data_IF_420468167497
#
_entry.id   IF_420468167497
#
_cell.length_a   1.000
_cell.length_b   1.000
_cell.length_c   1.000
_cell.angle_alpha   90.00
_cell.angle_beta   90.00
_cell.angle_gamma   90.00
#
_symmetry.space_group_name_H-M   'P 1'
#
loop_
_entity.id
_entity.type
_entity.pdbx_description
1 polymer ?
#
# COMPACT_ATOMS: atom_id res chain seq x y z
N UNK A 1 29.03 -15.42 10.72
CA UNK A 1 29.25 -13.98 10.68
C UNK A 1 28.84 -13.70 9.15
N UNK A 2 27.37 -14.12 9.58
CA UNK A 2 26.70 -12.86 8.29
C UNK A 2 25.29 -12.57 8.71
N UNK A 3 25.00 -12.32 10.28
CA UNK A 3 24.41 -11.23 10.68
C UNK A 3 24.68 -9.50 10.83
N UNK A 4 25.74 -9.18 9.86
CA UNK A 4 25.33 -7.90 9.54
C UNK A 4 24.93 -7.42 8.52
N UNK A 5 24.40 -8.16 7.01
CA UNK A 5 23.96 -7.96 6.00
C UNK A 5 22.87 -7.94 5.80
N UNK A 6 21.89 -8.25 6.64
CA UNK A 6 19.91 -8.19 6.67
C UNK A 6 19.63 -6.82 7.65
N UNK A 7 20.18 -6.65 8.25
CA UNK A 7 20.02 -5.43 9.11
C UNK A 7 20.64 -4.09 8.61
N UNK A 8 21.45 -4.33 7.48
CA UNK A 8 22.05 -3.17 6.72
C UNK A 8 21.10 -2.74 5.53
N UNK A 9 20.44 -3.76 5.20
CA UNK A 9 19.36 -3.58 4.52
C UNK A 9 17.90 -3.29 4.46
N UNK A 10 17.30 -3.72 5.70
CA UNK A 10 16.13 -3.15 6.93
C UNK A 10 16.04 -1.35 7.16
N UNK A 11 18.02 -1.36 7.37
CA UNK A 11 18.07 0.05 8.01
C UNK A 11 17.94 0.80 6.45
N UNK A 12 18.40 0.63 5.31
CA UNK A 12 18.17 1.46 4.04
C UNK A 12 17.05 1.42 3.54
N UNK A 13 16.32 0.50 3.70
CA UNK A 13 14.98 0.31 3.82
C UNK A 13 13.70 1.65 4.11
N UNK A 14 14.01 1.59 5.61
CA UNK A 14 13.70 2.37 6.41
C UNK A 14 14.47 4.08 5.99
N UNK A 15 15.57 4.05 5.78
CA UNK A 15 16.05 5.27 5.40
C UNK A 15 15.56 5.56 4.16
N UNK A 16 15.19 5.08 3.38
CA UNK A 16 14.70 5.62 2.04
C UNK A 16 13.29 5.54 2.32
N UNK A 17 12.47 5.05 2.49
CA UNK A 17 10.94 5.43 3.18
C UNK A 17 11.11 6.73 4.39
N UNK A 18 11.93 7.08 5.15
CA UNK A 18 11.94 7.93 5.82
C UNK A 18 12.56 9.13 5.00
N UNK A 19 13.17 8.81 4.27
CA UNK A 19 13.95 10.31 3.39
C UNK A 19 12.83 10.29 2.14
N UNK A 20 11.68 9.80 1.92
CA UNK A 20 10.60 9.68 0.89
C UNK A 20 9.78 10.53 1.47
N UNK A 21 9.70 10.35 2.81
CA UNK A 21 8.63 11.47 4.06
C UNK A 21 8.76 12.54 4.42
N UNK A 22 10.49 12.87 4.77
CA UNK A 22 11.13 13.69 4.64
C UNK A 22 11.10 14.72 3.60
N UNK A 23 10.97 14.71 2.90
CA UNK A 23 10.68 15.35 1.50
C UNK A 23 9.95 15.96 0.80
N UNK A 24 8.69 15.16 1.77
CA UNK A 24 7.01 15.86 1.36
C UNK A 24 6.89 16.85 2.44
N UNK A 25 7.82 17.33 3.30
CA UNK A 25 7.60 18.68 4.26
C UNK A 25 7.99 20.13 4.13
N UNK A 26 7.79 19.81 2.43
CA UNK A 26 7.97 21.46 2.10
C UNK A 26 6.58 22.10 2.38
N UNK A 27 6.41 23.19 3.36
CA UNK A 27 5.63 24.28 3.20
C UNK A 27 4.92 24.64 1.80
N UNK A 28 3.73 23.99 1.32
CA UNK A 28 3.12 24.08 0.00
C UNK A 28 2.65 25.35 0.07
N UNK A 29 2.28 26.40 0.20
CA UNK A 29 2.14 28.11 -0.51
C UNK A 29 0.51 27.70 -0.75
N UNK A 30 -0.84 27.85 -0.40
CA UNK A 30 -1.84 27.25 -0.80
C UNK A 30 -2.19 26.50 -2.32
N UNK A 31 -2.17 25.01 -2.06
CA UNK A 31 -2.44 24.24 -2.82
C UNK A 31 -3.10 24.30 -3.80
N UNK A 32 -2.86 25.14 -5.15
CA UNK A 32 -4.29 25.37 -6.30
C UNK A 32 -4.71 24.71 -6.15
N UNK A 33 -6.25 24.68 -5.87
CA UNK A 33 -7.37 23.60 -6.81
C UNK A 33 -7.15 23.95 -8.26
N UNK A 34 -6.53 22.80 -8.78
CA UNK A 34 -6.57 22.13 -10.45
C UNK A 34 -7.93 22.08 -10.50
N UNK A 35 -8.57 23.31 -11.57
CA UNK A 35 -9.42 22.85 -12.48
C UNK A 35 -9.06 22.07 -13.72
N UNK A 36 -10.21 21.23 -14.00
CA UNK A 36 -9.56 20.16 -15.03
C UNK A 36 -10.92 20.05 -15.90
N UNK A 37 -10.82 20.13 -17.23
CA UNK A 37 -12.08 19.78 -17.72
C UNK A 37 -12.24 18.28 -18.01
N UNK A 38 -13.92 17.97 -17.78
CA UNK A 38 -14.08 16.70 -17.76
C UNK A 38 -14.66 16.58 -19.55
N UNK A 39 -14.44 15.32 -20.06
CA UNK A 39 -15.09 15.02 -21.28
C UNK A 39 -16.30 14.23 -21.09
N UNK A 40 -16.73 14.87 -21.81
CA UNK A 40 -18.36 14.04 -21.88
C UNK A 40 -18.74 12.59 -21.41
N UNK A 41 -17.68 12.13 -22.33
CA UNK A 41 -17.77 10.43 -22.51
C UNK A 41 -17.30 10.12 -21.02
N UNK A 42 -16.33 10.67 -20.11
CA UNK A 42 -15.98 10.51 -18.92
C UNK A 42 -16.67 10.87 -17.97
N UNK A 43 -17.80 12.31 -18.16
CA UNK A 43 -19.14 12.48 -16.95
C UNK A 43 -20.28 11.16 -16.70
N UNK A 44 -20.36 10.33 -18.51
CA UNK A 44 -21.18 9.63 -18.76
C UNK A 44 -21.11 8.19 -18.07
N UNK A 45 -20.01 7.83 -18.27
CA UNK A 45 -19.25 7.06 -17.02
C UNK A 45 -19.10 7.10 -15.44
N UNK A 46 -18.93 8.09 -15.45
CA UNK A 46 -18.99 8.44 -14.04
C UNK A 46 -20.26 8.65 -13.15
N UNK A 47 -21.92 9.28 -13.84
CA UNK A 47 -23.00 9.58 -13.86
C UNK A 47 -23.48 7.30 -14.11
N UNK A 48 -22.88 6.62 -14.63
CA UNK A 48 -23.19 5.36 -14.60
C UNK A 48 -22.43 4.84 -13.37
N UNK A 49 -21.31 5.07 -12.56
CA UNK A 49 -20.85 4.17 -11.83
C UNK A 49 -21.67 4.52 -10.16
N UNK A 50 -21.64 5.93 -10.49
CA UNK A 50 -22.09 6.70 -9.04
C UNK A 50 -23.34 7.92 -9.32
N UNK A 51 -24.19 6.92 -9.73
CA UNK A 51 -25.34 8.08 -10.05
C UNK A 51 -25.72 8.78 -9.06
N UNK A 52 -26.32 10.14 -9.27
CA UNK A 52 -26.99 11.57 -8.51
C UNK A 52 -26.00 12.01 -7.63
N UNK A 53 -24.71 12.20 -7.92
CA UNK A 53 -23.60 12.58 -7.36
C UNK A 53 -22.94 13.94 -8.32
N UNK A 54 -22.49 14.63 -7.83
CA UNK A 54 -21.97 15.26 -8.42
C UNK A 54 -20.11 15.38 -8.95
N UNK A 55 -19.79 15.65 -10.29
CA UNK A 55 -18.51 15.22 -10.38
C UNK A 55 -17.33 14.59 -9.20
N UNK A 56 -17.35 15.94 -8.67
CA UNK A 56 -16.22 16.30 -7.66
C UNK A 56 -16.42 14.63 -6.43
N UNK A 57 -17.62 14.90 -6.15
CA UNK A 57 -18.10 13.36 -5.35
C UNK A 57 -18.20 11.96 -5.94
N UNK A 58 -18.60 11.82 -7.14
CA UNK A 58 -18.17 10.80 -7.59
C UNK A 58 -16.43 10.59 -7.85
N UNK A 59 -15.53 11.18 -8.31
CA UNK A 59 -14.57 11.16 -8.17
C UNK A 59 -13.95 10.08 -6.58
N UNK A 60 -14.29 11.09 -5.87
CA UNK A 60 -13.59 11.19 -4.42
C UNK A 60 -14.49 9.58 -4.17
N UNK A 61 -15.76 9.41 -4.65
CA UNK A 61 -16.38 7.84 -4.04
C UNK A 61 -15.18 6.76 -4.47
N UNK A 62 -15.10 6.93 -6.02
CA UNK A 62 -14.56 5.81 -6.83
C UNK A 62 -13.01 5.80 -6.70
N UNK A 63 -12.21 6.76 -6.05
CA UNK A 63 -10.77 6.98 -5.55
C UNK A 63 -11.07 6.00 -3.96
N UNK A 64 -11.66 6.00 -3.65
CA UNK A 64 -12.14 5.39 -2.12
C UNK A 64 -12.67 3.99 -2.55
N UNK A 65 -13.44 4.14 -3.48
CA UNK A 65 -13.96 2.12 -3.21
C UNK A 65 -12.49 1.73 -4.19
N UNK A 66 -11.92 2.32 -4.91
CA UNK A 66 -10.19 2.00 -5.53
C UNK A 66 -9.53 1.20 -4.48
N UNK A 67 -8.91 2.36 -3.40
CA UNK A 67 -8.20 2.02 -2.22
C UNK A 67 -8.60 1.03 -1.47
N UNK A 68 -9.92 1.19 -1.32
CA UNK A 68 -10.87 -0.21 -0.49
C UNK A 68 -10.26 -1.94 -1.20
N UNK A 69 -10.75 -1.35 -2.27
CA UNK A 69 -10.12 -2.78 -3.31
C UNK A 69 -8.92 -2.95 -3.26
N UNK A 70 -7.92 -2.08 -2.89
CA UNK A 70 -6.75 -2.30 -3.05
C UNK A 70 -6.09 -2.70 -1.78
N UNK A 71 -6.60 -2.46 -0.74
CA UNK A 71 -6.52 -2.72 1.01
C UNK A 71 -7.36 -4.30 0.81
N UNK A 72 -8.21 -4.84 0.43
CA UNK A 72 -8.83 -5.66 0.39
C UNK A 72 -7.84 -6.74 -0.28
N UNK A 73 -7.38 -6.75 -1.35
CA UNK A 73 -6.10 -7.56 -1.62
C UNK A 73 -4.95 -8.04 -1.25
N UNK A 74 -4.53 -6.99 -0.33
CA UNK A 74 -3.11 -6.79 0.35
C UNK A 74 -3.86 -7.57 1.66
N UNK A 75 -5.25 -7.46 2.45
CA UNK A 75 -5.41 -8.02 3.27
C UNK A 75 -5.66 -9.59 3.08
N UNK A 76 -6.19 -9.85 1.89
CA UNK A 76 -6.42 -11.42 1.42
C UNK A 76 -4.58 -11.60 1.35
N UNK A 77 -4.21 -11.48 0.98
CA UNK A 77 -2.58 -12.18 0.57
C UNK A 77 -2.52 -12.05 2.08
N UNK A 78 -2.03 -10.83 2.95
CA UNK A 78 -1.78 -11.47 4.24
C UNK A 78 -2.14 -12.55 5.28
N UNK A 79 -3.41 -12.64 4.82
CA UNK A 79 -4.04 -13.72 6.26
C UNK A 79 -3.83 -14.91 4.78
N UNK A 80 -3.85 -15.50 3.82
CA UNK A 80 -3.51 -16.73 2.73
C UNK A 80 -2.09 -17.33 3.29
N UNK A 81 -0.92 -15.73 3.32
CA UNK A 81 0.33 -16.44 4.09
C UNK A 81 0.64 -16.85 5.84
N UNK A 82 -0.44 -15.98 6.30
CA UNK A 82 -0.58 -16.19 8.15
C UNK A 82 -1.05 -17.84 8.00
N UNK A 83 -2.01 -17.94 7.11
CA UNK A 83 -2.88 -19.28 7.04
C UNK A 83 -1.57 -20.52 6.69
N UNK A 84 -0.52 -20.48 5.43
CA UNK A 84 0.23 -21.11 4.95
C UNK A 84 1.35 -21.10 6.20
N UNK A 85 1.56 -20.45 7.11
CA UNK A 85 2.85 -20.46 7.63
C UNK A 85 2.60 -20.89 9.52
N UNK A 86 1.03 -20.34 9.73
CA UNK A 86 0.45 -20.55 10.83
C UNK A 86 1.37 -19.24 11.85
N UNK A 87 2.07 -18.65 11.09
CA UNK A 87 2.46 -17.44 11.88
C UNK A 87 1.71 -15.93 11.48
N UNK A 88 2.63 -14.91 11.54
CA UNK A 88 2.76 -13.23 11.00
C UNK A 88 4.04 -13.40 10.30
N UNK A 89 4.23 -12.48 9.35
CA UNK A 89 5.56 -11.88 8.65
C UNK A 89 6.72 -11.63 9.21
N UNK A 90 6.34 -10.79 10.83
CA UNK A 90 7.44 -10.45 11.82
C UNK A 90 8.23 -11.68 12.13
N UNK A 91 7.41 -12.80 12.50
CA UNK A 91 7.71 -13.64 13.30
C UNK A 91 8.19 -14.59 12.17
N UNK A 92 7.48 -14.80 10.67
CA UNK A 92 8.17 -15.60 10.10
C UNK A 92 9.72 -15.40 9.41
N UNK A 93 9.89 -14.00 9.41
CA UNK A 93 11.30 -13.29 9.37
C UNK A 93 12.49 -13.45 10.48
N UNK A 94 11.89 -13.00 11.61
CA UNK A 94 12.52 -13.38 12.94
C UNK A 94 13.02 -14.95 13.26
N UNK A 95 12.30 -15.73 12.51
CA UNK A 95 12.69 -17.55 12.26
C UNK A 95 13.59 -17.58 11.40
N UNK A 96 14.06 -16.71 10.83
CA UNK A 96 14.45 -16.90 9.26
C UNK A 96 14.10 -18.24 8.47
N UNK A 97 12.80 -18.26 8.42
CA UNK A 97 11.61 -19.31 7.78
C UNK A 97 12.43 -19.56 6.14
N UNK A 98 12.63 -18.51 5.32
CA UNK A 98 13.28 -18.63 4.15
C UNK A 98 14.58 -19.72 4.36
N UNK A 99 15.75 -19.32 5.13
CA UNK A 99 17.18 -20.18 5.55
C UNK A 99 16.49 -21.22 5.53
N UNK A 100 15.55 -21.44 6.87
CA UNK A 100 15.81 -22.67 7.27
C UNK A 100 15.09 -23.97 6.29
N UNK A 101 13.90 -23.19 5.82
CA UNK A 101 13.57 -24.32 4.44
C UNK A 101 14.34 -23.83 3.04
N UNK A 102 15.99 -23.97 3.04
CA UNK A 102 16.74 -24.33 2.29
C UNK A 102 16.75 -23.14 1.09
N UNK A 103 16.24 -21.47 1.28
CA UNK A 103 16.25 -20.83 0.04
C UNK A 103 15.62 -21.53 -0.95
N UNK A 104 14.53 -22.21 -0.79
CA UNK A 104 13.43 -22.37 -2.33
C UNK A 104 12.65 -21.57 -2.56
N UNK A 105 12.95 -21.31 -4.14
CA UNK A 105 12.03 -20.45 -4.71
C UNK A 105 11.18 -19.88 -4.23
N UNK A 106 10.00 -21.25 -3.75
CA UNK A 106 8.82 -20.94 -3.48
C UNK A 106 8.95 -20.08 -2.00
N UNK A 107 9.51 -20.54 -1.41
CA UNK A 107 9.62 -19.62 -0.21
C UNK A 107 10.15 -18.16 -0.06
N UNK A 108 10.85 -18.14 -0.98
CA UNK A 108 11.41 -16.79 -1.13
C UNK A 108 10.55 -16.12 -2.28
N UNK A 109 9.70 -16.62 -3.03
CA UNK A 109 8.34 -15.96 -3.88
C UNK A 109 7.38 -15.57 -2.66
N UNK A 110 7.05 -16.75 -1.83
CA UNK A 110 6.05 -15.91 -0.71
C UNK A 110 6.50 -15.00 0.42
N UNK A 111 7.84 -14.83 0.96
CA UNK A 111 8.13 -13.82 1.20
C UNK A 111 8.43 -12.41 0.70
N UNK A 112 8.18 -12.38 -0.24
CA UNK A 112 8.49 -11.11 -1.41
C UNK A 112 6.94 -10.69 -1.65
N UNK A 113 6.10 -11.93 -1.74
CA UNK A 113 4.87 -11.75 -2.20
C UNK A 113 4.17 -11.07 -0.81
N UNK A 114 4.19 -11.39 0.46
CA UNK A 114 4.10 -11.27 1.61
C UNK A 114 4.24 -9.76 2.40
N UNK A 115 5.33 -9.36 2.18
CA UNK A 115 6.36 -8.29 2.46
C UNK A 115 5.79 -7.13 2.08
N UNK A 116 5.36 -7.00 0.55
CA UNK A 116 4.88 -6.30 -0.35
C UNK A 116 3.34 -5.97 -0.05
N UNK A 117 2.47 -6.77 0.26
CA UNK A 117 0.99 -7.33 1.01
C UNK A 117 1.23 -6.47 2.68
N UNK A 118 2.29 -6.62 3.10
CA UNK A 118 2.15 -5.81 3.98
C UNK A 118 2.28 -5.05 4.38
N UNK A 119 3.26 -3.71 3.69
CA UNK A 119 3.54 -2.54 2.86
C UNK A 119 2.62 -1.84 2.52
N UNK A 120 1.72 -2.58 1.77
CA UNK A 120 0.95 -2.24 0.62
C UNK A 120 -0.43 -1.81 1.47
N UNK A 121 -0.72 -2.55 2.30
CA UNK A 121 -1.84 -2.23 4.32
C UNK A 121 -1.64 -1.10 4.29
N UNK A 122 -0.07 -0.89 4.72
CA UNK A 122 -0.16 0.78 5.76
C UNK A 122 -0.34 1.69 4.64
N UNK A 123 0.45 1.54 3.53
CA UNK A 123 0.41 2.50 2.58
C UNK A 123 -0.86 3.17 2.28
N UNK A 124 -2.01 1.84 1.81
CA UNK A 124 -3.57 2.54 1.31
C UNK A 124 -3.93 2.68 2.10
N UNK A 125 -3.91 2.77 3.73
CA UNK A 125 -4.29 2.83 5.00
C UNK A 125 -3.81 4.58 5.04
N UNK A 126 -3.07 4.64 5.05
CA UNK A 126 -2.94 6.55 4.87
C UNK A 126 -3.43 7.00 3.91
N UNK A 127 -3.32 6.44 2.73
CA UNK A 127 -4.67 7.00 1.52
C UNK A 127 -5.67 7.53 1.66
N UNK A 128 -6.45 6.31 1.99
CA UNK A 128 -7.66 6.63 2.62
C UNK A 128 -7.56 7.36 3.85
N UNK A 129 -6.53 7.04 5.22
CA UNK A 129 -7.09 8.73 5.72
C UNK A 129 -6.95 9.98 5.01
N UNK A 130 -5.64 9.96 4.45
CA UNK A 130 -5.64 11.52 3.48
C UNK A 130 -6.72 11.69 2.51
N UNK A 131 -7.35 10.62 2.07
CA UNK A 131 -8.45 11.20 1.16
C UNK A 131 -9.80 11.30 2.19
N UNK A 132 -9.90 11.20 3.60
CA UNK A 132 -11.09 11.43 4.54
C UNK A 132 -10.28 12.64 5.05
N UNK A 133 -9.33 13.25 5.13
CA UNK A 133 -9.14 13.96 5.90
C UNK A 133 -8.73 13.48 7.59
N UNK A 134 -8.60 12.44 7.98
CA UNK A 134 -8.42 11.91 9.15
C UNK A 134 -6.81 11.56 9.41
N UNK A 135 -5.89 12.31 8.37
CA UNK A 135 -4.54 11.94 8.41
C UNK A 135 -3.87 13.18 8.80
#
# INVERSE_FOLDING_TARGET
MITTKVMVWKRRLIAWSMRFLAMSGQPYGGNPMLQVELPNRLLSVLNSLEPGAAPKQQVVRLAEQELRRRLARYQLTDRLFRQKYGITLDEFEAAEVVKTRGYSFEVENDHQDWDLAVDGIHTVELQLASLRGEA
#
